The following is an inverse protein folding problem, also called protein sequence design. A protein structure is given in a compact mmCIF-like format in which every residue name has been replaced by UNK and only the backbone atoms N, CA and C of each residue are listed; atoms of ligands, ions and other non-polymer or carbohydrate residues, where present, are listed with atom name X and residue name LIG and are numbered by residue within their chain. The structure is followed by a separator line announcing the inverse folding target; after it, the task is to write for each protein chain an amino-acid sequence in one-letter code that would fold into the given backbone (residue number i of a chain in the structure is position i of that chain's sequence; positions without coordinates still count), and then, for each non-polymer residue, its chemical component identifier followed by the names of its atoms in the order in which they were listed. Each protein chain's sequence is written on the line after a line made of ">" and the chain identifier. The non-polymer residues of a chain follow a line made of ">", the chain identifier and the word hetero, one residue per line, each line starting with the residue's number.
data_IF_507070620962
#
_entry.id   IF_507070620962
#
_cell.length_a   1.000
_cell.length_b   1.000
_cell.length_c   1.000
_cell.angle_alpha   90.00
_cell.angle_beta   90.00
_cell.angle_gamma   90.00
#
_symmetry.space_group_name_H-M   'P 1'
#
loop_
_entity.id
_entity.type
_entity.pdbx_description
1 polymer ?
#
# COMPACT_ATOMS: atom_id res chain seq x y z
N UNK A 1 30.84 42.47 -23.57
CA UNK A 1 28.99 41.21 -23.78
C UNK A 1 29.85 40.00 -22.73
N UNK A 2 29.70 40.95 -20.89
CA UNK A 2 27.84 41.42 -20.31
C UNK A 2 26.75 40.59 -21.04
N UNK A 3 26.67 39.28 -19.95
CA UNK A 3 25.85 38.25 -19.76
C UNK A 3 24.86 38.66 -18.83
N UNK A 4 23.30 38.76 -18.55
CA UNK A 4 23.14 39.56 -17.79
C UNK A 4 22.71 38.60 -16.32
N UNK A 5 22.96 38.94 -15.38
CA UNK A 5 22.59 37.83 -13.93
C UNK A 5 20.86 38.23 -14.06
N UNK A 6 19.97 37.28 -14.57
CA UNK A 6 18.97 37.79 -14.33
C UNK A 6 18.49 36.37 -13.23
N UNK A 7 17.71 36.90 -12.18
CA UNK A 7 17.07 36.46 -11.24
C UNK A 7 16.08 35.99 -11.05
N UNK A 8 16.38 34.37 -10.34
CA UNK A 8 15.62 32.92 -10.63
C UNK A 8 14.74 32.86 -9.57
N UNK A 9 13.62 34.17 -9.16
CA UNK A 9 12.86 33.86 -8.28
C UNK A 9 11.76 32.85 -8.14
N UNK A 10 12.21 32.08 -7.27
CA UNK A 10 11.24 30.66 -7.12
C UNK A 10 9.88 31.02 -6.49
N UNK A 11 8.65 30.99 -7.04
CA UNK A 11 7.39 31.60 -6.52
C UNK A 11 6.56 30.90 -4.94
N UNK A 12 8.00 30.55 -4.11
CA UNK A 12 7.63 30.20 -3.19
C UNK A 12 8.60 30.47 -1.87
N UNK A 13 8.74 31.65 -1.75
CA UNK A 13 9.89 32.25 -0.82
C UNK A 13 8.95 32.67 0.56
N UNK A 14 8.05 32.09 1.30
CA UNK A 14 7.23 32.24 2.43
C UNK A 14 8.48 32.64 3.82
N UNK A 15 8.48 34.30 3.69
CA UNK A 15 10.20 34.51 4.59
C UNK A 15 8.76 34.26 5.95
N UNK A 16 8.99 33.47 6.66
CA UNK A 16 8.25 33.64 8.22
C UNK A 16 9.23 34.29 9.12
N UNK A 17 8.33 35.05 9.05
CA UNK A 17 8.82 35.92 10.01
C UNK A 17 8.16 35.88 11.24
N UNK A 18 8.56 35.35 12.77
CA UNK A 18 7.68 34.88 13.66
C UNK A 18 7.77 36.60 14.72
N UNK A 19 6.56 37.45 14.56
CA UNK A 19 6.79 38.88 15.82
C UNK A 19 5.76 37.88 17.04
N UNK A 20 6.17 37.95 17.83
CA UNK A 20 5.33 37.46 19.27
C UNK A 20 5.08 36.07 19.28
N UNK A 21 5.45 35.42 20.01
CA UNK A 21 5.28 34.52 21.44
C UNK A 21 6.78 34.60 21.95
N UNK A 22 7.21 35.04 22.37
CA UNK A 22 7.32 35.08 24.35
C UNK A 22 6.87 33.89 24.78
N UNK A 23 7.44 33.51 25.71
CA UNK A 23 7.94 31.99 26.65
C UNK A 23 7.06 30.79 25.73
N UNK A 24 8.30 29.90 26.20
CA UNK A 24 8.53 28.49 25.98
C UNK A 24 9.68 28.25 25.11
N UNK A 25 10.87 28.64 25.79
CA UNK A 25 12.23 27.65 25.41
C UNK A 25 12.30 26.73 26.15
N UNK A 26 11.76 25.66 25.91
CA UNK A 26 11.91 23.88 26.21
C UNK A 26 13.28 24.04 25.33
N UNK A 27 14.20 23.93 25.78
CA UNK A 27 15.86 23.02 25.82
C UNK A 27 15.38 21.67 25.46
N UNK A 28 15.43 21.21 24.50
CA UNK A 28 15.49 19.98 23.95
C UNK A 28 16.72 19.75 24.11
N UNK A 29 16.83 19.04 25.08
CA UNK A 29 18.41 17.83 25.49
C UNK A 29 17.77 16.32 24.91
N UNK A 30 18.40 16.62 23.79
CA UNK A 30 19.00 15.05 22.90
C UNK A 30 18.68 13.84 23.87
N UNK A 31 18.44 12.88 24.67
CA UNK A 31 18.23 11.82 25.58
C UNK A 31 19.39 11.29 25.15
N UNK A 32 19.98 10.71 23.94
CA UNK A 32 20.88 10.43 22.74
C UNK A 32 22.43 10.61 23.31
N UNK A 33 22.41 11.78 23.54
CA UNK A 33 23.69 12.40 23.45
C UNK A 33 24.73 12.11 25.10
N UNK A 34 24.02 11.34 26.04
CA UNK A 34 24.47 11.55 27.83
C UNK A 34 24.96 9.55 27.34
N UNK A 35 24.36 8.67 26.20
CA UNK A 35 24.90 7.24 26.30
C UNK A 35 25.96 7.15 25.65
N UNK A 36 26.63 7.82 24.09
CA UNK A 36 27.44 7.63 23.24
C UNK A 36 28.19 8.76 23.46
N UNK A 37 28.35 9.53 25.07
CA UNK A 37 29.58 10.64 25.28
C UNK A 37 30.71 10.12 24.29
N UNK A 38 30.94 10.97 23.37
CA UNK A 38 32.44 11.39 22.73
C UNK A 38 33.10 12.59 23.47
N UNK A 39 33.78 12.40 24.63
CA UNK A 39 34.58 13.40 25.17
C UNK A 39 35.69 12.81 25.15
N UNK A 40 36.37 13.64 24.53
CA UNK A 40 37.85 13.92 23.97
C UNK A 40 38.23 14.22 25.41
N UNK A 41 38.96 13.87 25.95
CA UNK A 41 39.68 14.34 27.25
C UNK A 41 40.97 14.92 26.76
N UNK A 42 40.84 16.42 27.28
CA UNK A 42 42.39 17.20 27.14
C UNK A 42 43.09 17.12 28.01
N UNK A 43 44.67 16.49 28.03
CA UNK A 43 45.68 16.10 28.79
C UNK A 43 45.67 17.71 29.68
N UNK A 44 46.07 17.45 30.80
CA UNK A 44 46.72 18.61 32.13
C UNK A 44 46.36 17.90 33.38
N UNK A 45 47.56 17.48 33.53
CA UNK A 45 48.71 17.30 35.23
C UNK A 45 47.80 17.97 36.55
N UNK A 46 48.43 16.79 37.39
CA UNK A 46 48.04 16.96 38.83
C UNK A 46 49.77 16.29 38.94
N UNK A 47 50.77 16.76 39.61
CA UNK A 47 52.11 15.77 40.22
C UNK A 47 51.74 14.99 41.10
N UNK A 48 52.24 13.81 41.75
CA UNK A 48 52.84 12.92 42.35
C UNK A 48 53.01 13.13 43.90
N UNK A 49 53.74 11.75 44.40
CA UNK A 49 54.16 11.11 44.49
C UNK A 49 54.22 9.55 45.18
N UNK A 50 54.94 8.01 44.69
CA UNK A 50 55.27 7.22 45.35
C UNK A 50 54.52 5.65 45.25
N UNK A 51 54.66 4.92 44.59
CA UNK A 51 54.77 3.39 44.79
C UNK A 51 54.93 2.54 43.36
N UNK A 52 56.23 2.10 42.97
CA UNK A 52 56.15 1.08 42.21
C UNK A 52 56.54 -0.39 42.58
N UNK A 53 56.74 -1.60 42.06
CA UNK A 53 55.57 -1.85 41.07
C UNK A 53 55.32 -3.32 41.42
N UNK A 54 54.28 -4.03 41.17
CA UNK A 54 53.84 -5.28 40.22
C UNK A 54 53.31 -5.45 38.95
N UNK A 55 54.12 -5.97 38.34
CA UNK A 55 53.17 -7.22 37.43
C UNK A 55 52.57 -8.08 37.88
N UNK A 56 51.14 -7.97 37.75
CA UNK A 56 50.51 -9.39 37.76
C UNK A 56 49.50 -9.00 36.74
N UNK A 57 50.08 -9.81 35.09
CA UNK A 57 49.51 -10.53 34.68
C UNK A 57 47.93 -11.33 35.02
N UNK A 58 46.76 -11.38 34.97
CA UNK A 58 45.53 -12.43 34.30
C UNK A 58 44.68 -11.86 34.43
N UNK A 59 44.03 -12.98 33.54
CA UNK A 59 42.16 -13.07 33.34
C UNK A 59 41.53 -11.74 32.05
N UNK A 60 42.25 -12.22 30.76
CA UNK A 60 40.60 -12.15 30.00
C UNK A 60 39.53 -11.49 30.86
N UNK A 61 39.85 -10.40 29.89
CA UNK A 61 38.84 -8.71 29.73
C UNK A 61 38.09 -9.55 28.48
N UNK A 62 36.72 -10.65 28.61
CA UNK A 62 35.98 -10.57 27.76
C UNK A 62 35.06 -10.21 28.63
N UNK A 63 34.71 -8.57 28.04
CA UNK A 63 33.47 -8.04 28.23
C UNK A 63 32.88 -9.00 27.90
N UNK A 64 30.86 -9.44 29.03
CA UNK A 64 30.20 -10.08 28.51
C UNK A 64 29.55 -9.97 27.54
N UNK A 65 29.70 -10.38 26.28
CA UNK A 65 28.52 -10.04 25.32
C UNK A 65 26.95 -10.31 25.40
N UNK A 66 27.00 -11.02 26.90
CA UNK A 66 25.35 -11.30 26.72
C UNK A 66 24.23 -10.45 27.55
N UNK A 67 24.73 -8.86 28.02
CA UNK A 67 24.10 -7.86 28.46
C UNK A 67 23.62 -7.04 26.83
N UNK A 68 25.09 -7.29 26.01
CA UNK A 68 24.85 -6.92 24.85
C UNK A 68 23.62 -7.79 23.60
N UNK A 69 24.03 -9.15 23.73
CA UNK A 69 23.29 -9.36 22.97
C UNK A 69 21.86 -9.98 23.89
N UNK A 70 21.93 -9.96 24.56
CA UNK A 70 20.00 -9.44 25.31
C UNK A 70 19.46 -8.55 24.72
N UNK A 71 20.00 -7.03 24.89
CA UNK A 71 19.34 -5.90 24.76
C UNK A 71 19.20 -5.58 22.86
N UNK A 72 19.60 -6.45 22.49
CA UNK A 72 19.56 -6.49 20.64
C UNK A 72 18.67 -7.56 20.67
N UNK A 73 18.26 -8.62 21.74
CA UNK A 73 17.62 -9.21 21.11
C UNK A 73 15.66 -9.04 21.90
N UNK A 74 15.79 -7.93 23.16
CA UNK A 74 14.45 -7.35 23.64
C UNK A 74 14.23 -6.00 22.36
N UNK A 75 15.26 -5.54 21.93
CA UNK A 75 15.01 -4.76 20.99
C UNK A 75 14.64 -5.22 19.45
N UNK A 76 14.87 -5.89 19.06
CA UNK A 76 14.86 -6.91 17.72
C UNK A 76 13.30 -7.32 18.40
N UNK A 77 13.35 -7.72 19.10
CA UNK A 77 11.98 -8.77 19.86
C UNK A 77 11.31 -7.95 19.90
N UNK A 78 10.73 -6.74 20.41
CA UNK A 78 9.88 -5.56 20.57
C UNK A 78 9.87 -4.87 18.98
N UNK A 79 10.65 -4.25 17.84
CA UNK A 79 10.23 -4.21 16.84
C UNK A 79 9.57 -5.28 16.12
N UNK A 80 10.17 -6.85 15.29
CA UNK A 80 9.84 -7.74 15.63
C UNK A 80 8.00 -7.63 16.13
N UNK A 81 7.60 -7.79 16.97
CA UNK A 81 6.47 -7.86 17.91
C UNK A 81 5.43 -6.61 17.24
N UNK A 82 6.08 -5.46 16.86
CA UNK A 82 4.90 -4.55 16.28
C UNK A 82 4.76 -4.34 14.94
N UNK A 83 5.98 -5.16 14.15
CA UNK A 83 5.49 -5.56 13.13
C UNK A 83 4.88 -6.50 12.56
N UNK A 84 4.60 -7.26 13.36
CA UNK A 84 3.89 -8.73 13.15
C UNK A 84 2.84 -8.49 13.54
N UNK A 85 2.09 -7.43 14.66
CA UNK A 85 0.86 -7.17 15.31
C UNK A 85 0.24 -5.87 14.30
N UNK A 86 0.98 -5.70 13.20
CA UNK A 86 0.57 -5.12 12.56
C UNK A 86 0.31 -5.66 11.05
N UNK A 87 0.78 -6.18 10.47
CA UNK A 87 0.98 -7.70 9.11
C UNK A 87 -0.31 -8.51 9.32
N UNK A 88 -0.46 -8.98 10.62
CA UNK A 88 -1.51 -10.79 10.33
C UNK A 88 -2.79 -10.52 10.00
N UNK A 89 -3.37 -9.22 10.23
CA UNK A 89 -4.83 -9.09 9.73
C UNK A 89 -4.97 -8.46 8.46
N UNK A 90 -4.05 -7.78 8.43
CA UNK A 90 -4.05 -6.67 6.82
C UNK A 90 -4.23 -8.15 5.46
N UNK A 91 -3.13 -8.65 5.67
CA UNK A 91 -3.10 -10.04 5.16
C UNK A 91 -4.15 -10.70 4.90
N UNK A 92 -4.91 -11.21 5.94
CA UNK A 92 -5.44 -11.98 6.03
C UNK A 92 -7.09 -11.48 4.75
N UNK A 93 -7.37 -10.32 5.57
CA UNK A 93 -8.39 -9.82 4.81
C UNK A 93 -8.25 -9.59 2.92
N UNK A 94 -6.87 -9.15 2.88
CA UNK A 94 -6.47 -8.96 1.81
C UNK A 94 -6.38 -10.67 0.43
N UNK A 95 -6.02 -11.31 1.32
CA UNK A 95 -5.90 -13.40 0.70
C UNK A 95 -7.96 -13.65 0.28
N UNK A 96 -8.29 -12.85 1.23
CA UNK A 96 -10.01 -13.96 1.42
C UNK A 96 -10.72 -12.86 0.54
N UNK A 97 -10.06 -11.42 0.13
CA UNK A 97 -10.94 -10.59 -0.56
C UNK A 97 -10.26 -10.58 -2.16
N UNK A 98 -9.17 -10.96 -2.39
CA UNK A 98 -8.48 -10.86 -3.33
C UNK A 98 -8.83 -11.91 -4.52
N UNK A 99 -9.56 -13.18 -4.59
CA UNK A 99 -10.43 -14.27 -5.33
C UNK A 99 -11.60 -12.82 -6.14
N UNK A 100 -12.44 -12.29 -5.07
CA UNK A 100 -13.57 -11.61 -5.72
C UNK A 100 -12.82 -10.67 -6.39
N UNK A 101 -12.02 -9.82 -5.89
CA UNK A 101 -11.38 -8.76 -6.73
C UNK A 101 -10.55 -9.15 -8.23
N UNK A 102 -10.09 -10.24 -8.09
CA UNK A 102 -9.76 -11.04 -9.22
C UNK A 102 -10.86 -11.09 -10.22
N UNK A 103 -12.05 -11.85 -9.68
CA UNK A 103 -12.90 -12.23 -11.09
C UNK A 103 -14.01 -10.86 -11.30
N UNK A 104 -13.65 -9.96 -10.57
CA UNK A 104 -14.57 -8.59 -10.85
C UNK A 104 -13.62 -8.00 -11.94
N UNK A 105 -12.67 -7.83 -11.81
CA UNK A 105 -11.39 -7.45 -12.82
C UNK A 105 -11.38 -8.35 -14.11
N UNK A 106 -11.64 -9.27 -13.76
CA UNK A 106 -11.58 -10.40 -15.05
C UNK A 106 -12.73 -10.60 -16.11
N UNK A 107 -13.43 -10.10 -15.67
CA UNK A 107 -15.14 -9.89 -15.86
C UNK A 107 -15.35 -8.43 -16.74
N UNK A 108 -14.72 -7.72 -16.01
CA UNK A 108 -14.61 -6.21 -16.84
C UNK A 108 -13.95 -6.25 -17.53
N UNK A 109 -12.21 -6.92 -17.80
CA UNK A 109 -11.79 -6.66 -19.06
C UNK A 109 -11.99 -7.71 -20.00
N UNK A 110 -12.99 -8.87 -19.82
CA UNK A 110 -13.71 -9.57 -21.29
C UNK A 110 -14.59 -8.87 -21.43
N UNK A 111 -15.54 -7.90 -21.11
CA UNK A 111 -16.86 -7.57 -21.32
C UNK A 111 -15.83 -6.17 -22.11
N UNK A 112 -14.98 -4.80 -21.73
CA UNK A 112 -14.08 -4.17 -22.63
C UNK A 112 -13.73 -4.41 -23.81
N UNK A 113 -13.05 -5.93 -23.34
CA UNK A 113 -11.98 -6.53 -24.28
C UNK A 113 -13.57 -6.88 -25.47
N UNK A 114 -14.43 -7.27 -25.38
CA UNK A 114 -15.66 -7.96 -26.40
C UNK A 114 -15.74 -6.75 -26.74
N UNK A 115 -16.49 -5.91 -26.49
CA UNK A 115 -16.65 -4.29 -27.26
C UNK A 115 -15.99 -3.77 -28.12
N UNK A 116 -14.49 -3.44 -27.89
CA UNK A 116 -13.83 -3.27 -28.68
C UNK A 116 -13.38 -4.19 -29.86
N UNK A 117 -12.51 -5.23 -29.21
CA UNK A 117 -12.86 -6.27 -30.62
C UNK A 117 -14.26 -6.72 -31.79
N UNK A 118 -15.15 -6.32 -31.12
CA UNK A 118 -16.42 -6.43 -31.71
C UNK A 118 -17.02 -5.09 -32.66
N UNK A 119 -16.26 -4.11 -31.86
CA UNK A 119 -16.65 -2.79 -33.13
C UNK A 119 -15.35 -2.77 -34.06
N UNK A 120 -13.84 -3.49 -33.52
CA UNK A 120 -13.02 -2.82 -34.99
C UNK A 120 -13.37 -4.25 -35.68
N UNK A 121 -13.69 -5.25 -35.16
CA UNK A 121 -13.62 -6.90 -36.06
C UNK A 121 -15.23 -6.49 -36.92
N UNK A 122 -16.19 -5.86 -36.92
CA UNK A 122 -17.24 -5.76 -37.43
C UNK A 122 -17.09 -4.38 -38.54
N UNK A 123 -16.29 -3.71 -37.97
CA UNK A 123 -16.10 -2.21 -38.83
C UNK A 123 -17.41 -1.57 -38.10
N UNK A 124 -17.72 -1.48 -37.09
CA UNK A 124 -19.08 -0.56 -36.59
C UNK A 124 -18.62 0.43 -35.50
N UNK A 125 -18.68 1.16 -36.52
CA UNK A 125 -17.58 2.77 -35.57
C UNK A 125 -19.22 3.60 -35.07
N UNK A 126 -20.06 3.03 -35.27
CA UNK A 126 -21.71 3.48 -34.41
C UNK A 126 -21.87 2.92 -33.26
N UNK A 127 -21.03 1.76 -33.11
CA UNK A 127 -20.32 1.08 -31.46
C UNK A 127 -19.52 1.58 -30.64
N UNK A 128 -18.63 2.43 -31.23
CA UNK A 128 -16.98 3.00 -30.70
C UNK A 128 -17.40 3.48 -29.19
N UNK A 129 -18.37 4.44 -29.35
CA UNK A 129 -18.99 5.57 -28.09
C UNK A 129 -19.66 4.03 -27.29
N UNK A 130 -20.11 3.29 -27.83
CA UNK A 130 -20.58 2.15 -26.30
C UNK A 130 -19.27 1.82 -25.69
N UNK A 131 -18.29 1.07 -26.26
CA UNK A 131 -16.96 0.66 -26.27
C UNK A 131 -16.05 1.26 -25.05
N UNK A 132 -16.32 2.85 -25.45
CA UNK A 132 -15.51 4.09 -24.58
C UNK A 132 -16.37 4.21 -23.46
N UNK A 133 -18.15 4.19 -23.04
CA UNK A 133 -18.78 4.55 -22.26
C UNK A 133 -18.18 2.89 -21.55
N UNK A 134 -18.27 1.98 -21.92
CA UNK A 134 -17.87 0.51 -21.20
C UNK A 134 -16.62 0.84 -19.97
N UNK A 135 -15.97 0.80 -21.14
CA UNK A 135 -14.09 1.94 -20.42
C UNK A 135 -14.02 2.52 -19.36
N UNK A 136 -15.14 3.50 -19.29
CA UNK A 136 -15.24 4.50 -17.89
C UNK A 136 -16.18 3.92 -17.00
N UNK A 137 -16.87 2.90 -16.88
CA UNK A 137 -18.27 2.47 -16.36
C UNK A 137 -17.15 0.84 -15.45
N UNK A 138 -16.71 0.68 -16.45
CA UNK A 138 -16.21 -0.91 -15.77
C UNK A 138 -14.02 -0.40 -15.42
N UNK A 139 -14.17 0.56 -14.71
CA UNK A 139 -12.86 0.53 -14.28
C UNK A 139 -12.67 0.26 -13.13
N UNK A 140 -11.77 -0.27 -12.66
CA UNK A 140 -11.26 -0.56 -11.43
C UNK A 140 -12.33 0.09 -9.53
N UNK A 141 -12.19 1.58 -10.19
CA UNK A 141 -12.37 2.49 -8.81
C UNK A 141 -14.07 2.59 -9.06
N UNK A 142 -14.90 2.56 -10.31
CA UNK A 142 -16.16 2.69 -10.52
C UNK A 142 -16.75 1.33 -10.18
N UNK A 143 -15.95 -0.20 -9.89
CA UNK A 143 -16.56 -1.21 -9.93
C UNK A 143 -16.17 -1.27 -8.37
N UNK A 144 -15.16 -0.91 -7.81
CA UNK A 144 -14.56 -1.59 -6.46
C UNK A 144 -15.51 -0.05 -5.23
N UNK A 145 -16.05 0.93 -6.35
CA UNK A 145 -16.38 1.88 -5.81
C UNK A 145 -17.53 1.78 -4.11
N UNK A 146 -17.19 3.19 -3.44
CA UNK A 146 -17.92 2.91 -2.06
C UNK A 146 -19.47 2.55 -1.94
N UNK A 147 -20.01 3.23 -3.69
CA UNK A 147 -20.99 2.59 -3.85
C UNK A 147 -21.74 1.42 -3.88
N UNK A 148 -21.09 0.50 -3.91
CA UNK A 148 -21.08 -1.36 -4.14
C UNK A 148 -20.43 -1.93 -3.12
N UNK A 149 -19.26 -0.92 -2.25
CA UNK A 149 -18.53 -1.83 -0.90
C UNK A 149 -18.59 -0.97 0.27
N UNK A 150 -18.86 -2.15 1.66
CA UNK A 150 -18.24 -0.51 2.45
C UNK A 150 -17.21 -1.06 2.90
N UNK A 151 -17.21 0.19 3.92
CA UNK A 151 -15.54 0.31 5.17
C UNK A 151 -15.13 -1.24 4.86
N UNK A 152 -15.74 -2.41 5.15
CA UNK A 152 -15.56 -3.37 5.95
C UNK A 152 -15.06 -4.24 4.73
N UNK A 153 -15.22 -3.80 3.67
CA UNK A 153 -14.92 -4.90 2.09
C UNK A 153 -15.54 -5.69 1.65
N UNK A 154 -17.10 -5.46 2.27
CA UNK A 154 -18.86 -6.61 1.83
C UNK A 154 -19.03 -5.77 0.98
N UNK A 155 -19.98 -6.47 -0.52
CA UNK A 155 -20.53 -5.52 -1.28
C UNK A 155 -22.42 -5.36 -0.31
N UNK A 156 -22.44 -3.97 -1.13
CA UNK A 156 -23.77 -3.92 -0.30
C UNK A 156 -24.84 -4.04 -1.70
N UNK A 157 -24.89 -4.77 -2.74
CA UNK A 157 -25.72 -5.09 -3.66
C UNK A 157 -26.17 -6.28 -3.41
N UNK A 158 -27.82 -6.59 -4.00
CA UNK A 158 -28.51 -7.42 -4.27
C UNK A 158 -27.88 -8.75 -4.77
N UNK A 159 -27.14 -9.63 -3.91
CA UNK A 159 -26.67 -11.30 -4.15
C UNK A 159 -28.14 -12.13 -4.15
N UNK A 160 -27.83 -12.67 -5.39
CA UNK A 160 -29.65 -14.02 -5.08
C UNK A 160 -29.15 -14.91 -4.05
N UNK A 161 -29.72 -15.54 -3.47
CA UNK A 161 -29.68 -16.92 -2.48
C UNK A 161 -29.28 -16.23 -1.32
N UNK A 162 -29.40 -17.04 0.06
CA UNK A 162 -29.00 -17.03 1.33
C UNK A 162 -27.21 -16.79 1.30
N UNK A 163 -26.99 -15.49 1.94
CA UNK A 163 -25.29 -15.88 2.16
C UNK A 163 -24.22 -16.60 2.15
N UNK A 164 -24.76 -17.66 3.24
CA UNK A 164 -24.17 -18.79 2.68
C UNK A 164 -23.73 -19.46 1.44
N UNK A 165 -24.66 -19.12 0.34
CA UNK A 165 -24.80 -19.85 -0.66
C UNK A 165 -23.90 -19.11 -1.75
N UNK A 166 -22.98 -17.57 -1.05
CA UNK A 166 -23.25 -16.42 -2.82
C UNK A 166 -21.59 -16.90 -2.73
N UNK A 167 -21.08 -17.80 -3.98
CA UNK A 167 -20.02 -17.77 -4.59
C UNK A 167 -19.44 -16.52 -5.24
N UNK A 168 -17.97 -16.87 -4.96
CA UNK A 168 -17.63 -14.92 -6.04
C UNK A 168 -18.13 -15.50 -7.37
N UNK A 169 -18.13 -16.40 -7.76
CA UNK A 169 -18.95 -16.68 -9.02
C UNK A 169 -19.98 -15.58 -9.11
N UNK A 170 -21.53 -15.94 -8.26
CA UNK A 170 -22.79 -15.30 -8.39
C UNK A 170 -22.08 -14.05 -7.90
N UNK A 171 -21.24 -13.69 -7.00
CA UNK A 171 -21.55 -12.19 -6.57
C UNK A 171 -21.13 -11.48 -7.15
N UNK A 172 -19.70 -12.11 -8.27
CA UNK A 172 -19.40 -10.94 -9.00
C UNK A 172 -20.22 -10.83 -10.40
N UNK A 173 -21.20 -12.05 -10.97
CA UNK A 173 -21.92 -11.53 -11.45
C UNK A 173 -23.46 -10.78 -10.91
N UNK A 174 -23.77 -10.62 -10.43
CA UNK A 174 -24.55 -9.71 -9.68
C UNK A 174 -24.08 -8.17 -9.16
N UNK A 175 -22.96 -8.32 -9.73
CA UNK A 175 -22.72 -6.70 -9.38
C UNK A 175 -23.54 -5.85 -10.37
N UNK A 176 -23.49 -4.56 -10.18
CA UNK A 176 -24.87 -4.10 -11.17
C UNK A 176 -24.12 -3.65 -12.25
N UNK A 177 -22.91 -2.90 -12.44
CA UNK A 177 -22.20 -2.79 -13.65
C UNK A 177 -21.43 -3.54 -14.43
N UNK A 178 -21.59 -4.84 -13.89
CA UNK A 178 -20.91 -6.38 -14.74
C UNK A 178 -22.47 -6.74 -15.21
N UNK A 179 -23.09 -7.05 -14.07
CA UNK A 179 -24.98 -7.60 -15.11
C UNK A 179 -25.91 -6.62 -16.00
N UNK A 180 -24.96 -5.20 -15.78
CA UNK A 180 -25.48 -3.80 -17.00
C UNK A 180 -25.11 -4.23 -18.21
N UNK A 181 -23.69 -4.59 -18.32
CA UNK A 181 -22.66 -4.64 -19.39
C UNK A 181 -22.51 -5.59 -19.96
N UNK A 182 -23.00 -7.03 -19.47
CA UNK A 182 -23.01 -8.59 -19.66
C UNK A 182 -24.65 -8.33 -20.80
N UNK A 183 -25.35 -7.70 -20.06
CA UNK A 183 -26.79 -7.87 -20.69
C UNK A 183 -26.58 -6.76 -21.93
N UNK A 184 -26.07 -5.63 -21.99
CA UNK A 184 -25.73 -4.76 -23.69
C UNK A 184 -24.77 -5.89 -24.48
N UNK A 185 -23.83 -6.24 -23.88
CA UNK A 185 -22.90 -7.26 -24.91
C UNK A 185 -23.66 -8.30 -25.12
N UNK A 186 -24.28 -8.78 -24.63
CA UNK A 186 -25.49 -10.25 -25.04
C UNK A 186 -26.53 -9.70 -26.18
N UNK A 187 -26.95 -8.66 -25.97
CA UNK A 187 -27.88 -7.68 -26.44
C UNK A 187 -27.29 -7.61 -28.11
N UNK A 188 -25.81 -7.03 -27.80
CA UNK A 188 -25.11 -6.75 -28.84
C UNK A 188 -24.95 -7.81 -29.95
N UNK A 189 -24.34 -8.72 -29.76
CA UNK A 189 -23.81 -10.51 -29.79
C UNK A 189 -25.08 -10.68 -30.63
N UNK A 190 -26.74 -11.05 -29.98
CA UNK A 190 -27.41 -11.45 -30.69
C UNK A 190 -27.99 -10.79 -31.62
N UNK A 191 -27.66 -9.34 -31.59
CA UNK A 191 -28.25 -8.25 -33.08
C UNK A 191 -27.03 -8.79 -34.29
N UNK A 192 -26.12 -8.94 -34.02
CA UNK A 192 -24.72 -9.43 -34.93
C UNK A 192 -25.07 -11.10 -35.44
N UNK A 193 -26.12 -11.66 -34.73
CA UNK A 193 -26.67 -13.37 -35.48
C UNK A 193 -24.87 -13.75 -34.28
N UNK A 194 -24.51 -13.57 -33.01
CA UNK A 194 -23.26 -14.11 -32.94
C UNK A 194 -23.47 -14.52 -31.56
N UNK A 195 -23.49 -16.34 -31.44
CA UNK A 195 -23.40 -17.18 -30.30
C UNK A 195 -22.39 -16.99 -29.04
N UNK A 196 -22.30 -16.42 -28.33
CA UNK A 196 -21.37 -16.31 -26.99
C UNK A 196 -21.62 -16.41 -25.91
N UNK A 197 -20.66 -17.43 -25.26
CA UNK A 197 -20.53 -18.05 -23.58
C UNK A 197 -20.09 -16.75 -23.02
N UNK A 198 -20.88 -16.47 -21.96
CA UNK A 198 -20.18 -15.01 -21.02
C UNK A 198 -19.56 -15.63 -20.40
N UNK A 199 -17.98 -15.62 -19.73
CA UNK A 199 -17.36 -15.79 -18.96
C UNK A 199 -17.00 -17.30 -18.74
N UNK A 200 -16.89 -18.16 -19.83
CA UNK A 200 -16.99 -19.72 -20.13
C UNK A 200 -15.38 -19.90 -18.71
N UNK A 201 -14.89 -19.58 -18.57
CA UNK A 201 -13.82 -19.84 -17.32
C UNK A 201 -14.29 -20.49 -15.82
N UNK A 202 -15.12 -21.30 -15.84
CA UNK A 202 -15.59 -21.83 -14.33
C UNK A 202 -13.92 -21.50 -13.84
N UNK A 203 -13.66 -20.90 -13.11
CA UNK A 203 -12.61 -21.02 -11.55
C UNK A 203 -12.71 -22.33 -10.93
N UNK A 204 -11.82 -23.30 -11.54
CA UNK A 204 -11.43 -24.24 -10.99
C UNK A 204 -10.73 -23.96 -9.69
N UNK A 205 -10.92 -24.20 -8.10
CA UNK A 205 -10.59 -24.11 -7.30
C UNK A 205 -9.20 -25.08 -7.52
N UNK A 206 -7.70 -24.64 -7.30
CA UNK A 206 -6.36 -25.33 -6.94
C UNK A 206 -6.45 -25.65 -6.10
N UNK A 207 -7.02 -27.09 -6.09
CA UNK A 207 -7.14 -28.56 -4.87
C UNK A 207 -5.28 -28.35 -4.76
#
# INVERSE_FOLDING_TARGET
>A
MLLDSRDYEHPLSLSYHPHAAEDMAVEYQNPLEDVFGTEDVPDTVISDPQSSPSRQSHAQGEHSEIPRIRSIHVTNGYREGIAESKSTFVQEGFDEGYPLGAMLGFRAAWLVSFLDNFTRLLNRPDKQALAEEARKELQIESILSPSYFNEDGIWSYNVPGPESEQDFDLVSRSHPLIDKWSTRVQDLANSAGVEIELFSTRYEDGS
#
